data_IF_325695891963
#
_entry.id   IF_325695891963
#
_cell.length_a   1.000
_cell.length_b   1.000
_cell.length_c   1.000
_cell.angle_alpha   90.00
_cell.angle_beta   90.00
_cell.angle_gamma   90.00
#
_symmetry.space_group_name_H-M   'P 1'
#
loop_
_entity.id
_entity.type
_entity.pdbx_description
1 polymer ?
#
# COMPACT_ATOMS: atom_id res chain seq x y z
N UNK A 1 1.98 26.94 47.81
CA UNK A 1 0.34 26.94 48.37
C UNK A 1 0.06 26.10 46.81
N UNK A 2 -0.21 24.98 46.39
CA UNK A 2 -0.16 24.02 45.90
C UNK A 2 -1.62 23.98 44.58
N UNK A 3 -1.23 23.97 44.02
CA UNK A 3 -2.20 24.01 42.33
C UNK A 3 -3.55 23.49 42.36
N UNK A 4 -4.28 24.30 42.50
CA UNK A 4 -5.93 24.29 41.77
C UNK A 4 -6.11 24.46 41.03
N UNK A 5 -6.15 23.70 39.55
CA UNK A 5 -7.03 23.75 38.07
C UNK A 5 -7.19 22.23 37.76
N UNK A 6 -7.46 21.37 38.59
CA UNK A 6 -8.11 20.21 38.04
C UNK A 6 -9.46 20.48 37.56
N UNK A 7 -9.58 21.07 36.39
CA UNK A 7 -11.03 21.36 35.82
C UNK A 7 -11.57 19.79 35.53
N UNK A 8 -12.57 19.49 36.31
CA UNK A 8 -13.94 18.80 36.44
C UNK A 8 -13.76 17.97 34.94
N UNK A 9 -13.53 16.99 34.46
CA UNK A 9 -13.88 15.87 33.67
C UNK A 9 -15.08 15.80 33.10
N UNK A 10 -15.91 16.52 32.64
CA UNK A 10 -17.21 16.37 31.57
C UNK A 10 -17.20 15.10 31.37
N UNK A 11 -18.03 13.99 31.51
CA UNK A 11 -17.73 12.54 30.94
C UNK A 11 -18.25 12.93 29.33
N UNK A 12 -17.13 12.74 28.32
CA UNK A 12 -17.15 13.42 26.94
C UNK A 12 -17.59 11.51 26.44
N UNK A 13 -17.94 11.41 25.49
CA UNK A 13 -18.04 10.06 25.27
C UNK A 13 -16.95 9.32 23.87
N UNK A 14 -16.25 10.72 24.06
CA UNK A 14 -14.71 10.71 23.26
C UNK A 14 -13.82 11.38 24.29
N UNK A 15 -12.07 10.66 23.63
CA UNK A 15 -11.33 10.95 24.49
C UNK A 15 -10.39 12.58 24.34
N UNK A 16 -10.24 13.14 24.67
CA UNK A 16 -10.06 14.81 24.54
C UNK A 16 -8.49 14.65 23.67
N UNK A 17 -9.43 15.53 22.60
CA UNK A 17 -8.06 15.77 21.14
C UNK A 17 -6.86 15.96 21.74
N UNK A 18 -6.08 15.30 21.23
CA UNK A 18 -4.20 15.54 21.93
C UNK A 18 -4.40 17.11 21.68
N UNK A 19 -3.38 18.06 22.79
CA UNK A 19 -3.38 19.00 22.57
C UNK A 19 -2.77 19.89 21.98
N UNK A 20 -1.97 18.93 20.66
CA UNK A 20 -1.31 19.46 19.81
C UNK A 20 -1.66 20.65 19.10
N UNK A 21 -2.99 21.09 18.89
CA UNK A 21 -3.90 21.80 18.70
C UNK A 21 -3.56 23.14 18.53
N UNK A 22 -3.25 23.39 20.27
CA UNK A 22 -3.35 24.48 20.64
C UNK A 22 -1.83 25.04 20.34
N UNK A 23 -0.79 24.81 19.90
CA UNK A 23 0.51 25.49 19.51
C UNK A 23 0.18 26.19 18.00
N UNK A 24 -0.95 25.38 17.36
CA UNK A 24 -1.19 26.39 16.07
C UNK A 24 -1.31 27.78 16.61
N UNK A 25 -0.96 28.61 16.81
CA UNK A 25 -0.89 30.08 17.29
C UNK A 25 -0.49 30.81 15.75
N UNK A 26 -0.86 31.98 15.26
CA UNK A 26 -0.64 33.04 14.58
C UNK A 26 0.76 33.13 14.57
N UNK A 27 1.20 33.81 15.58
CA UNK A 27 2.89 33.78 16.09
C UNK A 27 3.57 32.80 16.03
N UNK A 28 3.11 31.16 16.46
CA UNK A 28 4.06 30.21 16.09
C UNK A 28 3.87 29.83 15.11
N UNK A 29 2.72 30.64 13.97
CA UNK A 29 3.03 30.24 12.23
C UNK A 29 4.06 31.45 12.02
N UNK A 30 4.27 32.30 12.14
CA UNK A 30 4.95 33.50 11.67
C UNK A 30 6.59 33.14 12.14
N UNK A 31 6.62 32.57 13.47
CA UNK A 31 8.07 32.12 13.71
C UNK A 31 8.48 31.32 12.90
N UNK A 32 7.34 29.92 12.73
CA UNK A 32 7.96 28.86 11.63
C UNK A 32 8.08 29.57 10.06
N UNK A 33 7.55 30.76 9.63
CA UNK A 33 7.95 31.17 8.31
C UNK A 33 9.23 31.44 8.38
N UNK A 34 9.59 32.59 9.62
CA UNK A 34 11.06 33.25 9.94
C UNK A 34 12.36 32.14 9.94
N UNK A 35 12.12 30.69 10.48
CA UNK A 35 12.99 29.94 10.68
C UNK A 35 13.12 28.78 9.09
N UNK A 36 11.82 28.70 8.64
CA UNK A 36 11.93 28.41 7.09
C UNK A 36 13.13 29.48 6.03
N UNK A 37 12.58 30.22 6.51
CA UNK A 37 13.28 31.81 5.70
C UNK A 37 15.51 31.62 5.67
N UNK A 38 14.98 31.55 7.47
CA UNK A 38 16.57 31.42 7.68
C UNK A 38 17.25 29.92 6.99
N UNK A 39 16.67 28.87 7.00
CA UNK A 39 17.50 27.90 6.88
C UNK A 39 17.13 27.69 5.02
N UNK A 40 16.18 28.55 4.63
CA UNK A 40 16.54 28.06 3.06
C UNK A 40 17.70 29.78 2.51
N UNK A 41 18.47 30.81 3.14
CA UNK A 41 19.36 31.83 3.18
C UNK A 41 20.65 31.08 3.33
N UNK A 42 21.25 30.32 3.47
CA UNK A 42 22.54 29.11 3.52
C UNK A 42 22.77 29.05 1.58
N UNK A 43 23.44 29.67 1.40
CA UNK A 43 24.32 30.20 -0.27
C UNK A 43 26.03 29.14 -0.51
N UNK A 44 26.01 29.17 0.69
CA UNK A 44 27.81 28.40 1.10
C UNK A 44 27.11 26.78 1.74
N UNK A 45 27.57 25.62 1.10
CA UNK A 45 27.72 24.65 0.80
C UNK A 45 28.57 23.94 2.00
N UNK A 46 27.94 24.32 3.20
CA UNK A 46 28.44 23.62 4.37
C UNK A 46 27.49 23.80 5.37
N UNK A 47 27.02 22.28 6.16
CA UNK A 47 25.57 22.76 7.05
C UNK A 47 26.03 22.63 8.21
N UNK A 48 26.73 23.83 8.71
CA UNK A 48 27.29 24.54 10.19
C UNK A 48 25.93 25.59 10.67
N UNK A 49 24.59 25.58 10.88
CA UNK A 49 23.40 26.09 11.80
C UNK A 49 23.19 24.91 12.80
N UNK A 50 23.65 25.17 13.87
CA UNK A 50 23.15 24.48 14.75
C UNK A 50 22.69 25.63 15.95
N UNK A 51 21.76 25.91 15.75
CA UNK A 51 20.81 26.70 16.36
C UNK A 51 20.13 25.45 16.92
N UNK A 52 20.98 24.98 18.10
CA UNK A 52 19.69 23.83 19.02
C UNK A 52 19.00 24.18 19.39
N UNK A 53 17.60 23.84 18.67
CA UNK A 53 16.17 24.09 18.84
C UNK A 53 16.27 22.89 20.40
N UNK A 54 15.59 23.53 21.84
CA UNK A 54 15.79 23.17 22.57
C UNK A 54 14.64 21.86 22.80
N UNK A 55 14.66 20.57 23.38
CA UNK A 55 14.04 19.43 23.06
C UNK A 55 12.84 20.05 23.78
N UNK A 56 12.06 21.14 23.97
CA UNK A 56 11.35 21.89 24.57
C UNK A 56 10.40 22.57 23.32
N UNK A 57 11.04 22.72 23.13
CA UNK A 57 10.53 24.21 21.34
C UNK A 57 10.12 23.04 19.96
N UNK A 58 10.56 22.00 19.52
CA UNK A 58 10.88 20.92 18.58
C UNK A 58 9.26 20.24 18.80
N UNK A 59 8.52 19.93 19.75
CA UNK A 59 6.66 19.85 19.50
C UNK A 59 6.01 20.88 19.22
N UNK A 60 6.44 22.46 19.04
CA UNK A 60 5.96 23.15 18.92
C UNK A 60 5.53 23.64 16.98
N UNK A 61 6.72 23.40 16.62
CA UNK A 61 6.79 23.54 15.33
C UNK A 61 6.85 22.44 14.18
N UNK A 62 6.55 21.07 14.59
CA UNK A 62 6.43 20.42 13.88
C UNK A 62 5.00 19.69 13.33
N UNK A 63 5.08 20.31 11.78
CA UNK A 63 3.97 19.72 11.16
C UNK A 63 4.27 18.34 10.90
N UNK A 64 2.99 17.35 11.66
CA UNK A 64 3.49 16.23 11.67
C UNK A 64 3.87 15.58 9.92
N UNK A 65 5.01 15.59 9.81
CA UNK A 65 5.44 15.12 8.60
C UNK A 65 6.98 14.68 8.27
N UNK A 66 7.71 14.30 9.30
CA UNK A 66 8.26 13.14 9.47
C UNK A 66 7.86 12.47 9.72
N UNK A 67 7.27 11.54 8.70
CA UNK A 67 6.97 10.09 9.18
C UNK A 67 7.79 9.01 9.74
N UNK A 68 7.87 9.42 11.57
CA UNK A 68 8.64 7.95 11.82
C UNK A 68 8.78 6.81 11.22
N UNK A 69 8.91 6.24 9.95
CA UNK A 69 9.07 5.73 9.55
C UNK A 69 10.10 4.69 10.41
N UNK A 70 9.83 4.26 11.40
CA UNK A 70 10.77 3.24 11.95
C UNK A 70 10.00 2.44 12.93
N UNK A 71 9.36 1.57 12.93
CA UNK A 71 8.75 0.91 14.16
C UNK A 71 9.30 0.63 15.45
N UNK A 72 8.64 0.85 16.24
CA UNK A 72 8.78 0.39 17.78
C UNK A 72 7.45 -0.54 18.47
N UNK A 73 7.25 -1.67 18.03
CA UNK A 73 6.42 -2.70 18.88
C UNK A 73 6.80 -2.28 20.35
N UNK A 74 5.00 -1.98 20.99
CA UNK A 74 5.29 -2.36 22.36
C UNK A 74 3.76 -2.87 22.48
N UNK A 75 3.56 -3.80 22.96
CA UNK A 75 2.31 -4.38 23.77
C UNK A 75 1.10 -4.64 23.25
N UNK A 76 0.22 -5.60 24.00
CA UNK A 76 0.01 -6.48 23.67
C UNK A 76 -1.54 -7.17 23.45
N UNK A 77 -2.25 -6.04 22.86
CA UNK A 77 -4.19 -5.99 22.54
C UNK A 77 -4.13 -5.37 21.04
N UNK A 78 -3.87 -6.02 20.18
CA UNK A 78 -4.69 -5.56 18.73
C UNK A 78 -4.34 -4.09 18.45
N UNK A 79 -4.04 -3.60 17.85
CA UNK A 79 -4.19 -2.92 15.96
C UNK A 79 -2.86 -2.27 15.95
N UNK A 80 -1.82 -3.21 15.37
CA UNK A 80 -1.33 -1.95 14.09
C UNK A 80 -0.96 -3.32 13.02
N UNK A 81 -1.58 -2.90 12.02
CA UNK A 81 -1.07 -3.68 10.64
C UNK A 81 -0.10 -3.40 10.34
N UNK A 82 1.10 -4.30 10.82
CA UNK A 82 2.46 -3.42 10.86
C UNK A 82 2.43 -3.50 9.03
N UNK A 83 2.41 -2.63 8.38
CA UNK A 83 3.28 -2.31 6.72
C UNK A 83 4.49 -3.54 7.02
N UNK A 84 5.30 -4.32 7.40
CA UNK A 84 5.68 -5.67 6.99
C UNK A 84 5.37 -6.42 5.80
N UNK A 85 5.51 -5.31 4.57
CA UNK A 85 5.07 -6.20 3.15
C UNK A 85 6.89 -5.96 2.62
N UNK A 86 7.69 -5.40 3.35
CA UNK A 86 8.94 -4.78 2.52
C UNK A 86 9.76 -5.82 2.89
N UNK A 87 9.86 -6.34 4.54
CA UNK A 87 10.72 -7.24 5.50
C UNK A 87 10.61 -8.41 5.84
N UNK A 88 10.04 -9.76 5.23
CA UNK A 88 9.73 -10.51 6.11
C UNK A 88 10.75 -11.33 6.62
N UNK A 89 11.05 -11.12 7.92
CA UNK A 89 12.25 -11.38 8.78
C UNK A 89 12.03 -13.54 8.38
N UNK A 90 13.52 -13.48 8.09
CA UNK A 90 13.75 -14.90 7.87
C UNK A 90 13.74 -16.07 8.85
N UNK A 91 12.96 -17.06 8.08
CA UNK A 91 12.93 -18.28 8.71
C UNK A 91 13.92 -18.81 9.82
N UNK A 92 15.38 -18.68 9.20
CA UNK A 92 16.55 -18.72 10.21
C UNK A 92 16.61 -18.10 11.44
N UNK A 93 15.76 -16.70 11.38
CA UNK A 93 16.04 -15.63 12.23
C UNK A 93 15.49 -16.41 13.60
N UNK A 94 13.89 -16.67 13.15
CA UNK A 94 12.78 -17.20 14.11
C UNK A 94 13.31 -19.00 14.19
N UNK A 95 14.35 -19.16 13.87
CA UNK A 95 14.73 -20.69 14.40
C UNK A 95 14.20 -21.96 13.93
N UNK A 96 13.38 -21.76 12.49
CA UNK A 96 12.84 -22.22 11.96
C UNK A 96 13.37 -22.84 10.02
N UNK A 97 13.42 -24.21 10.47
CA UNK A 97 13.96 -24.87 9.01
C UNK A 97 13.50 -24.49 7.94
N UNK A 98 14.09 -24.18 6.72
CA UNK A 98 13.51 -23.45 6.02
C UNK A 98 13.36 -24.57 4.61
N UNK A 99 11.97 -24.71 4.02
CA UNK A 99 11.88 -26.07 3.71
C UNK A 99 11.70 -25.79 1.64
N UNK A 100 12.74 -24.57 1.77
CA UNK A 100 12.51 -24.35 0.06
C UNK A 100 14.16 -23.26 -0.29
N UNK A 101 14.59 -23.43 -1.20
CA UNK A 101 15.64 -22.79 -1.51
C UNK A 101 15.93 -21.04 -1.61
N UNK A 102 17.05 -20.45 -0.55
CA UNK A 102 17.19 -19.17 -0.43
C UNK A 102 17.22 -18.60 -2.04
N UNK A 103 16.59 -17.33 -2.52
CA UNK A 103 17.22 -16.96 -3.27
C UNK A 103 18.54 -16.68 -3.05
N UNK A 104 19.76 -17.00 -3.85
CA UNK A 104 20.89 -16.84 -3.82
C UNK A 104 21.23 -15.04 -4.11
N UNK A 105 21.96 -15.18 -3.17
CA UNK A 105 22.72 -13.61 -2.88
C UNK A 105 24.30 -14.38 -2.57
N UNK A 106 24.29 -14.09 -3.78
CA UNK A 106 26.11 -14.39 -4.46
C UNK A 106 26.41 -12.71 -3.62
N UNK A 107 27.28 -13.04 -2.64
CA UNK A 107 27.99 -11.88 -1.79
C UNK A 107 29.01 -11.26 -2.54
N UNK A 108 29.41 -11.44 -4.22
CA UNK A 108 30.15 -10.80 -4.92
C UNK A 108 29.81 -10.14 -5.93
N UNK A 109 28.58 -9.84 -6.38
CA UNK A 109 27.94 -9.11 -7.40
C UNK A 109 26.86 -8.09 -6.70
N UNK A 110 27.50 -6.63 -6.83
CA UNK A 110 26.61 -5.65 -7.49
C UNK A 110 25.63 -5.55 -7.80
N UNK A 111 25.08 -6.50 -8.53
CA UNK A 111 24.30 -6.24 -9.44
C UNK A 111 23.24 -7.13 -8.97
N UNK A 112 21.49 -6.68 -9.01
CA UNK A 112 20.76 -7.88 -8.51
C UNK A 112 20.18 -8.38 -9.55
N UNK A 113 20.83 -9.59 -9.61
CA UNK A 113 20.60 -10.74 -10.98
C UNK A 113 19.13 -11.16 -10.13
N UNK A 114 17.94 -10.65 -11.29
CA UNK A 114 16.69 -11.71 -11.26
C UNK A 114 17.01 -12.89 -10.69
N UNK A 115 16.81 -13.58 -9.69
CA UNK A 115 16.85 -14.74 -8.77
C UNK A 115 16.07 -15.87 -9.77
N UNK A 116 16.63 -16.77 -10.54
CA UNK A 116 15.64 -17.45 -11.32
C UNK A 116 13.81 -17.90 -10.36
N UNK A 117 13.36 -17.88 -11.68
CA UNK A 117 11.40 -17.46 -11.56
C UNK A 117 11.52 -18.95 -10.29
N UNK A 118 11.40 -18.93 -9.15
CA UNK A 118 11.39 -20.23 -8.03
C UNK A 118 9.99 -20.58 -8.83
N UNK A 119 10.03 -21.76 -9.13
CA UNK A 119 8.96 -22.57 -9.86
C UNK A 119 8.02 -22.45 -7.86
N UNK A 120 7.02 -21.52 -7.95
CA UNK A 120 6.46 -21.26 -6.57
C UNK A 120 5.28 -22.46 -6.21
N UNK A 121 4.67 -22.70 -7.77
CA UNK A 121 3.85 -24.01 -7.95
C UNK A 121 4.29 -25.17 -7.46
N UNK A 122 5.32 -25.59 -7.71
CA UNK A 122 5.94 -26.51 -7.49
C UNK A 122 6.36 -27.18 -5.71
N UNK A 123 6.67 -25.77 -5.29
CA UNK A 123 7.30 -25.79 -3.85
C UNK A 123 6.11 -25.67 -2.74
N UNK A 124 5.15 -25.05 -3.25
CA UNK A 124 3.96 -25.15 -2.67
C UNK A 124 3.28 -26.12 -2.63
N UNK A 125 3.13 -27.05 -3.78
CA UNK A 125 2.78 -28.62 -3.94
C UNK A 125 3.62 -29.61 -3.12
N UNK A 126 4.86 -29.46 -3.24
CA UNK A 126 5.57 -30.23 -2.18
C UNK A 126 4.94 -30.51 -0.53
N UNK A 127 5.14 -28.63 -0.09
CA UNK A 127 4.78 -28.64 0.99
C UNK A 127 3.32 -29.18 1.20
N UNK A 128 2.69 -28.77 0.85
CA UNK A 128 1.37 -29.54 0.36
C UNK A 128 1.21 -30.58 0.30
N UNK A 129 1.44 -31.80 -0.33
CA UNK A 129 1.78 -33.12 -0.27
C UNK A 129 2.38 -33.23 1.09
N UNK A 130 3.22 -32.52 1.64
CA UNK A 130 4.20 -33.43 2.90
C UNK A 130 3.17 -32.68 4.34
N UNK A 131 2.19 -32.04 3.78
CA UNK A 131 1.89 -31.72 5.18
C UNK A 131 0.72 -32.68 5.37
N UNK A 132 0.29 -32.68 3.96
CA UNK A 132 -1.16 -33.92 3.85
C UNK A 132 -0.05 -35.53 4.36
N UNK A 133 0.47 -35.84 4.22
CA UNK A 133 1.78 -37.11 4.20
C UNK A 133 1.46 -36.85 5.98
N UNK A 134 2.22 -35.76 6.24
CA UNK A 134 2.21 -35.65 7.96
C UNK A 134 0.78 -35.64 8.66
N UNK A 135 -0.14 -35.56 8.20
CA UNK A 135 -1.91 -35.42 8.88
C UNK A 135 -1.98 -36.96 8.22
N UNK A 136 -1.91 -37.65 7.96
CA UNK A 136 -2.29 -38.96 7.52
C UNK A 136 -1.29 -40.34 8.62
N UNK A 137 0.03 -39.67 8.72
CA UNK A 137 0.56 -40.23 9.78
C UNK A 137 0.13 -39.71 11.32
N UNK A 138 -0.10 -38.69 11.42
CA UNK A 138 -0.52 -37.92 12.56
C UNK A 138 -1.87 -38.90 13.29
N UNK A 139 -3.07 -39.15 12.11
CA UNK A 139 -4.45 -39.43 12.58
C UNK A 139 -3.60 -41.50 12.74
N UNK A 140 -2.94 -41.60 11.92
CA UNK A 140 -2.43 -42.79 11.86
C UNK A 140 -1.58 -43.43 13.72
N UNK A 141 -0.58 -41.87 14.10
CA UNK A 141 -0.67 -41.86 15.47
C UNK A 141 -1.29 -41.87 16.48
N UNK A 142 -2.57 -41.26 16.33
CA UNK A 142 -3.50 -41.14 17.22
C UNK A 142 -4.23 -42.70 17.35
N UNK A 143 -4.35 -43.32 16.36
CA UNK A 143 -5.13 -44.72 16.34
C UNK A 143 -4.60 -45.81 17.29
N UNK A 144 -3.22 -45.92 17.11
CA UNK A 144 -2.21 -46.82 17.63
C UNK A 144 -1.79 -46.50 18.93
N UNK A 145 -0.96 -45.33 18.75
CA UNK A 145 -0.43 -44.68 20.18
C UNK A 145 0.06 -42.89 20.05
N UNK A 146 -1.44 -42.88 21.18
CA UNK A 146 -1.99 -41.23 20.89
C UNK A 146 -0.95 -40.47 21.57
N UNK A 147 -0.01 -40.98 22.80
CA UNK A 147 1.03 -40.01 23.64
C UNK A 147 1.80 -39.74 22.73
N UNK A 148 2.35 -40.35 21.43
CA UNK A 148 3.37 -39.75 20.52
C UNK A 148 2.93 -38.48 19.38
N UNK A 149 1.44 -38.15 19.83
CA UNK A 149 1.28 -36.69 18.92
C UNK A 149 2.08 -35.71 19.30
N UNK A 150 2.88 -35.29 20.09
CA UNK A 150 3.13 -33.98 20.00
C UNK A 150 4.00 -33.82 19.02
N UNK A 151 5.13 -34.65 18.75
CA UNK A 151 6.27 -34.15 17.45
C UNK A 151 5.92 -34.35 15.93
N UNK A 152 4.37 -34.83 16.08
CA UNK A 152 3.85 -34.57 14.74
C UNK A 152 3.12 -33.07 14.13
N UNK A 153 2.51 -33.27 15.90
CA UNK A 153 2.02 -31.25 15.54
C UNK A 153 3.16 -30.37 15.61
N UNK A 154 4.07 -30.95 16.06
CA UNK A 154 5.42 -29.50 15.47
C UNK A 154 6.03 -29.59 14.13
N UNK A 155 5.92 -31.00 13.93
CA UNK A 155 5.80 -30.92 11.79
C UNK A 155 5.13 -30.52 11.23
N UNK A 156 4.18 -30.56 11.18
CA UNK A 156 3.00 -30.34 11.18
C UNK A 156 2.79 -28.40 10.94
N UNK A 157 3.05 -27.68 12.52
CA UNK A 157 3.33 -26.36 12.44
C UNK A 157 4.69 -25.87 11.96
N UNK A 158 5.52 -26.77 11.99
CA UNK A 158 6.97 -26.00 11.17
C UNK A 158 6.31 -26.02 9.64
N UNK A 159 5.79 -26.99 8.94
CA UNK A 159 5.34 -26.67 7.42
C UNK A 159 4.06 -25.99 7.34
N UNK A 160 3.25 -25.60 8.15
CA UNK A 160 2.27 -23.98 8.32
C UNK A 160 3.11 -22.96 8.44
N UNK A 161 4.05 -22.86 8.67
CA UNK A 161 4.99 -21.35 9.17
C UNK A 161 5.88 -21.11 8.06
N UNK A 162 6.23 -22.29 7.60
CA UNK A 162 6.93 -22.50 6.00
C UNK A 162 6.11 -22.13 4.77
N UNK A 163 4.51 -22.54 4.58
CA UNK A 163 3.50 -22.36 3.81
C UNK A 163 3.21 -20.93 3.75
N UNK A 164 3.13 -20.46 4.86
CA UNK A 164 2.75 -18.72 5.14
C UNK A 164 3.94 -18.08 4.65
N UNK A 165 4.85 -18.46 5.16
CA UNK A 165 6.50 -17.79 4.44
C UNK A 165 6.26 -17.41 2.91
N UNK A 166 6.11 -18.87 2.21
CA UNK A 166 6.46 -18.97 0.80
C UNK A 166 5.22 -17.98 0.08
N UNK A 167 4.26 -17.85 0.49
CA UNK A 167 2.91 -17.82 0.29
C UNK A 167 2.98 -16.41 0.44
N UNK A 168 3.31 -15.18 1.47
CA UNK A 168 4.47 -14.44 1.80
C UNK A 168 5.01 -13.54 0.84
N UNK A 169 6.17 -14.18 0.36
CA UNK A 169 6.95 -14.12 -0.59
C UNK A 169 6.38 -13.53 -1.69
N UNK A 170 5.31 -14.46 -2.18
CA UNK A 170 4.53 -14.44 -3.46
C UNK A 170 3.57 -13.22 -3.39
N UNK A 171 3.34 -12.35 -2.57
CA UNK A 171 2.54 -10.95 -2.34
C UNK A 171 2.86 -10.07 -3.25
N UNK A 172 4.12 -9.61 -3.62
CA UNK A 172 5.11 -8.59 -4.18
C UNK A 172 4.70 -8.70 -5.73
N UNK A 173 4.83 -10.14 -6.33
CA UNK A 173 4.60 -10.71 -7.63
C UNK A 173 2.65 -10.81 -7.88
N UNK A 174 1.86 -11.05 -6.89
CA UNK A 174 0.46 -11.14 -6.88
C UNK A 174 0.28 -9.32 -6.88
N UNK A 175 1.10 -8.61 -6.44
CA UNK A 175 0.44 -7.16 -6.44
C UNK A 175 0.49 -6.61 -7.69
N UNK A 176 1.83 -6.74 -8.32
CA UNK A 176 2.70 -6.33 -9.43
C UNK A 176 1.34 -6.81 -10.37
N UNK A 177 1.25 -8.37 -10.58
CA UNK A 177 -0.02 -8.61 -11.54
C UNK A 177 -1.53 -8.12 -11.39
N UNK A 178 -2.37 -7.56 -10.62
CA UNK A 178 -3.20 -7.33 -10.44
C UNK A 178 -2.98 -5.64 -10.79
N UNK A 179 -1.91 -4.97 -10.51
CA UNK A 179 -2.11 -3.98 -10.87
C UNK A 179 -1.93 -3.85 -12.79
N UNK A 180 -0.92 -4.31 -13.35
CA UNK A 180 -0.88 -5.01 -14.68
C UNK A 180 -2.65 -4.91 -15.02
N UNK A 181 -3.47 -6.12 -14.55
CA UNK A 181 -4.77 -6.16 -14.67
C UNK A 181 -5.43 -4.96 -14.82
N UNK A 182 -5.68 -3.61 -13.56
CA UNK A 182 -6.01 -2.83 -13.83
C UNK A 182 -5.67 -2.07 -14.41
N UNK A 183 -4.84 -1.94 -14.63
CA UNK A 183 -3.94 -1.19 -15.90
C UNK A 183 -4.85 -1.55 -17.32
N UNK A 184 -4.96 -2.59 -17.60
CA UNK A 184 -5.06 -3.16 -19.10
C UNK A 184 -6.97 -3.45 -18.98
N UNK A 185 -7.67 -3.04 -17.76
CA UNK A 185 -8.93 -3.04 -17.71
C UNK A 185 -9.33 -1.46 -18.37
N UNK A 186 -8.19 -0.75 -17.48
CA UNK A 186 -8.75 0.64 -17.95
C UNK A 186 -8.43 1.67 -19.56
N UNK A 187 -7.36 0.66 -20.02
CA UNK A 187 -6.95 0.57 -21.12
C UNK A 187 -8.30 0.28 -22.47
N UNK A 188 -8.65 -0.96 -22.12
CA UNK A 188 -9.58 -1.24 -22.76
C UNK A 188 -11.13 -0.70 -22.71
N UNK A 189 -11.59 0.34 -21.33
CA UNK A 189 -12.48 1.40 -21.27
C UNK A 189 -12.40 2.37 -22.27
N UNK A 190 -10.90 2.66 -21.92
CA UNK A 190 -10.62 4.03 -22.89
C UNK A 190 -10.64 3.71 -24.44
N UNK A 191 -10.23 2.55 -24.81
CA UNK A 191 -10.33 2.05 -26.26
C UNK A 191 -12.28 1.91 -26.64
N UNK A 192 -12.70 1.43 -25.89
CA UNK A 192 -14.52 1.57 -26.10
C UNK A 192 -15.22 3.06 -26.10
N UNK A 193 -14.44 3.42 -25.06
CA UNK A 193 -15.31 5.22 -25.02
C UNK A 193 -14.72 5.83 -26.48
N UNK A 194 -13.04 5.84 -26.79
CA UNK A 194 -13.40 6.25 -27.94
C UNK A 194 -13.70 5.96 -29.67
N UNK A 195 -13.94 3.89 -29.45
CA UNK A 195 -14.84 3.87 -30.61
C UNK A 195 -16.17 4.32 -30.56
N UNK A 196 -17.18 4.74 -29.16
CA UNK A 196 -18.42 5.07 -28.98
C UNK A 196 -18.33 7.28 -29.52
N UNK A 197 -17.09 7.54 -28.99
CA UNK A 197 -17.38 8.70 -29.58
C UNK A 197 -17.09 8.63 -31.06
N UNK A 198 -16.23 7.77 -32.27
CA UNK A 198 -16.34 8.03 -32.97
C UNK A 198 -17.66 7.89 -34.08
N UNK A 199 -18.27 6.53 -33.31
CA UNK A 199 -19.76 6.39 -33.89
C UNK A 199 -20.51 7.89 -33.36
N UNK A 200 -20.72 8.32 -32.58
CA UNK A 200 -21.28 9.31 -32.04
C UNK A 200 -20.60 10.42 -32.94
N UNK A 201 -19.57 10.66 -33.42
CA UNK A 201 -19.47 12.00 -34.27
C UNK A 201 -19.93 11.35 -36.05
N UNK A 202 -19.91 10.07 -36.60
CA UNK A 202 -20.35 9.94 -37.66
C UNK A 202 -22.21 9.92 -37.24
N UNK A 203 -22.67 9.57 -36.36
CA UNK A 203 -23.77 10.08 -36.13
C UNK A 203 -24.86 11.63 -36.71
N UNK A 204 -23.82 12.17 -35.51
CA UNK A 204 -23.52 13.62 -35.91
C UNK A 204 -23.52 14.15 -37.14
N UNK A 205 -22.67 14.02 -37.74
CA UNK A 205 -22.23 13.79 -39.41
C UNK A 205 -23.60 13.35 -40.19
N UNK A 206 -23.80 12.61 -40.03
CA UNK A 206 -25.28 12.31 -40.64
C UNK A 206 -26.33 13.10 -40.51
N UNK A 207 -26.63 13.52 -39.47
CA UNK A 207 -27.90 14.29 -39.00
C UNK A 207 -27.82 15.62 -39.43
N UNK A 208 -26.39 16.02 -39.55
CA UNK A 208 -26.10 17.74 -39.69
C UNK A 208 -25.88 17.20 -41.53
N UNK A 209 -25.95 16.58 -42.39
CA UNK A 209 -25.66 16.56 -43.67
C UNK A 209 -27.11 16.79 -44.46
N UNK A 210 -27.75 15.69 -42.99
CA UNK A 210 -29.50 15.82 -43.48
C UNK A 210 -30.72 17.37 -42.98
N UNK A 211 -30.22 17.53 -42.50
CA UNK A 211 -30.49 18.59 -42.22
C UNK A 211 -30.05 19.81 -43.03
N UNK A 212 -28.57 19.81 -43.72
CA UNK A 212 -28.33 20.57 -44.93
C UNK A 212 -29.25 20.45 -45.91
N UNK A 213 -29.31 18.99 -46.36
CA UNK A 213 -30.41 19.02 -47.22
C UNK A 213 -31.86 19.28 -47.42
N UNK A 214 -32.08 19.04 -46.27
CA UNK A 214 -33.46 20.02 -46.16
C UNK A 214 -33.73 21.30 -45.89
N UNK A 215 -32.95 21.93 -45.52
CA UNK A 215 -32.56 23.68 -45.29
C UNK A 215 -32.42 24.04 -46.73
N UNK A 216 -31.50 23.52 -47.55
CA UNK A 216 -31.41 23.91 -48.92
C UNK A 216 -32.55 23.53 -49.76
N UNK A 217 -33.65 22.22 -49.46
CA UNK A 217 -34.80 22.03 -50.33
C UNK A 217 -36.04 23.42 -49.80
N UNK A 218 -36.15 23.63 -48.84
CA UNK A 218 -36.99 24.81 -48.17
C UNK A 218 -36.52 26.39 -48.88
N UNK A 219 -35.43 26.60 -48.38
CA UNK A 219 -34.89 27.31 -49.22
C UNK A 219 -35.10 27.94 -50.61
N UNK A 220 -35.19 26.43 -51.76
CA UNK A 220 -35.27 26.42 -53.05
C UNK A 220 -36.96 26.55 -53.38
N UNK A 221 -37.53 25.70 -52.65
CA UNK A 221 -39.42 26.35 -52.76
C UNK A 221 -39.47 27.33 -51.86
N UNK A 222 -39.15 27.97 -51.63
CA UNK A 222 -39.30 29.52 -51.01
C UNK A 222 -38.93 31.07 -51.93
N UNK A 223 -38.10 30.54 -52.87
CA UNK A 223 -37.17 31.23 -53.96
C UNK A 223 -38.33 31.03 -55.16
N UNK A 224 -39.00 29.91 -55.33
CA UNK A 224 -40.21 29.44 -56.35
C UNK A 224 -41.72 30.33 -55.98
N UNK A 225 -41.58 30.63 -54.81
CA UNK A 225 -43.23 31.07 -54.41
C UNK A 225 -42.77 32.73 -54.32
N UNK A 226 -41.52 33.36 -54.47
CA UNK A 226 -41.48 34.73 -54.39
C UNK A 226 -41.85 35.41 -56.35
N UNK A 227 -41.98 34.61 -57.12
CA UNK A 227 -41.85 34.97 -58.34
C UNK A 227 -43.80 34.81 -59.19
N UNK A 228 -44.54 35.87 -58.61
CA UNK A 228 -45.66 36.09 -58.81
C UNK A 228 -46.05 37.70 -59.10
#
# INVERSE_FOLDING_TARGET
MADTNQQRAVTAAFASLPPLWEHFTRENLDRLEQIKTEASTDKNGDPDCKKELTPSELPRFRSASRATLLGTTRDPDRTVLHLSITLLPSLKEQGIEQLYPDPVTDPEQDTPKPSPPLNHAYYFLKISKSLLLNFLEFVGILSVSPEQFESKVEDMRNLFINAHHFLNLYRPHQARESLIMMLEEQLARSKEEINRMEMFKADIEITLNQLEAEGKQIGSAAQTEGVC
#
